data_IF_671013287912
#
_entry.id   IF_671013287912
#
_cell.length_a   1.000
_cell.length_b   1.000
_cell.length_c   1.000
_cell.angle_alpha   90.00
_cell.angle_beta   90.00
_cell.angle_gamma   90.00
#
_symmetry.space_group_name_H-M   'P 1'
#
loop_
_entity.id
_entity.type
_entity.pdbx_description
1 polymer ?
#
# COMPACT_ATOMS: atom_id res chain seq x y z
N UNK A 1 0.66 5.78 -50.36
CA UNK A 1 2.46 5.37 -49.38
C UNK A 1 1.60 5.81 -47.73
N UNK A 2 1.00 5.34 -46.98
CA UNK A 2 -0.04 6.00 -45.98
C UNK A 2 0.80 4.61 -45.06
N UNK A 3 1.65 5.75 -44.22
CA UNK A 3 2.20 4.34 -42.87
C UNK A 3 0.83 4.01 -41.56
N UNK A 4 0.83 3.13 -41.59
CA UNK A 4 -0.44 2.65 -40.46
C UNK A 4 0.22 2.52 -39.45
N UNK A 5 0.14 3.36 -38.39
CA UNK A 5 0.97 3.22 -37.07
C UNK A 5 0.21 2.26 -36.22
N UNK A 6 1.36 1.49 -36.11
CA UNK A 6 1.05 0.39 -34.94
C UNK A 6 0.52 0.55 -33.73
N UNK A 7 -0.52 0.31 -32.96
CA UNK A 7 -0.81 0.38 -31.43
C UNK A 7 0.40 0.07 -30.65
N UNK A 8 1.22 0.52 -29.71
CA UNK A 8 2.22 0.11 -29.09
C UNK A 8 1.33 -0.88 -27.97
N UNK A 9 2.24 -1.88 -27.17
CA UNK A 9 1.85 -2.84 -26.39
C UNK A 9 1.73 -3.04 -25.09
N UNK A 10 0.68 -1.88 -24.94
CA UNK A 10 -0.16 -1.65 -23.38
C UNK A 10 -1.71 -2.40 -23.48
N UNK A 11 -1.54 -2.88 -24.51
CA UNK A 11 -3.32 -3.60 -24.54
C UNK A 11 -3.74 -4.91 -24.19
N UNK A 12 -2.71 -5.99 -23.37
CA UNK A 12 -2.80 -7.05 -22.92
C UNK A 12 -2.77 -7.18 -21.85
N UNK A 13 -3.32 -6.97 -20.57
CA UNK A 13 -3.77 -7.83 -18.99
C UNK A 13 -5.17 -7.59 -18.44
N UNK A 14 -6.13 -7.51 -19.56
CA UNK A 14 -7.23 -7.58 -18.68
C UNK A 14 -7.89 -8.47 -18.37
N UNK A 15 -7.42 -9.27 -17.53
CA UNK A 15 -8.29 -11.04 -17.43
C UNK A 15 -7.97 -10.85 -16.10
N UNK A 16 -8.91 -10.71 -15.45
CA UNK A 16 -9.61 -11.39 -14.12
C UNK A 16 -10.66 -10.34 -12.94
N UNK A 17 -11.44 -9.71 -13.78
CA UNK A 17 -12.40 -9.19 -12.91
C UNK A 17 -13.41 -10.21 -12.32
N UNK A 18 -12.94 -10.75 -11.48
CA UNK A 18 -13.65 -11.65 -10.27
C UNK A 18 -14.21 -10.30 -8.95
N UNK A 19 -15.61 -10.11 -9.41
CA UNK A 19 -15.61 -8.76 -8.32
C UNK A 19 -15.74 -9.67 -6.54
N UNK A 20 -14.39 -9.73 -6.64
CA UNK A 20 -13.84 -9.68 -5.59
C UNK A 20 -14.26 -8.42 -4.32
N UNK A 21 -15.46 -9.05 -3.33
CA UNK A 21 -15.40 -7.84 -2.20
C UNK A 21 -14.42 -8.30 -1.15
N UNK A 22 -13.43 -7.23 -0.82
CA UNK A 22 -12.74 -7.51 0.12
C UNK A 22 -12.60 -6.90 1.62
N UNK A 23 -12.90 -7.50 3.08
CA UNK A 23 -13.05 -6.72 4.26
C UNK A 23 -12.09 -5.59 4.13
N UNK A 24 -12.04 -4.58 4.62
CA UNK A 24 -10.78 -3.31 4.92
C UNK A 24 -11.17 -2.96 5.53
N UNK A 25 -10.27 -2.33 6.80
CA UNK A 25 -10.72 -1.00 7.77
C UNK A 25 -9.92 -0.15 7.12
N UNK A 26 -10.54 0.93 7.36
CA UNK A 26 -9.50 2.42 6.52
C UNK A 26 -9.03 2.82 7.55
N UNK A 27 -7.52 3.17 7.28
CA UNK A 27 -6.40 3.72 8.28
C UNK A 27 -6.75 4.67 8.17
N UNK A 28 -7.60 5.95 7.97
CA UNK A 28 -7.96 7.24 8.06
C UNK A 28 -8.98 7.39 8.51
N UNK A 29 -10.45 6.80 8.18
CA UNK A 29 -11.55 7.06 8.86
C UNK A 29 -11.69 6.19 9.54
N UNK A 30 -10.88 5.21 9.92
CA UNK A 30 -11.52 3.46 10.78
C UNK A 30 -12.40 3.00 10.89
N UNK A 31 -13.31 3.01 9.67
CA UNK A 31 -14.38 2.64 9.26
C UNK A 31 -14.23 1.17 8.44
N UNK A 32 -14.70 -0.09 8.84
CA UNK A 32 -14.82 -1.28 8.06
C UNK A 32 -15.61 -1.63 6.92
N UNK A 33 -15.21 -1.21 5.91
CA UNK A 33 -15.16 -1.00 4.57
C UNK A 33 -15.28 -2.42 3.86
N UNK A 34 -16.36 -2.50 2.57
CA UNK A 34 -16.09 -3.45 1.78
C UNK A 34 -15.96 -3.01 0.19
N UNK A 35 -14.26 -3.38 -0.16
CA UNK A 35 -14.35 -2.94 -1.22
C UNK A 35 -14.47 -3.88 -2.28
N UNK A 36 -14.99 -2.83 -3.49
CA UNK A 36 -14.90 -3.53 -4.80
C UNK A 36 -14.01 -2.92 -5.84
N UNK A 37 -14.21 -3.57 -7.21
CA UNK A 37 -13.64 -3.55 -8.28
C UNK A 37 -13.12 -2.41 -8.23
N UNK A 38 -13.91 -1.01 -8.15
CA UNK A 38 -13.70 -0.01 -8.40
C UNK A 38 -12.66 0.99 -7.15
N UNK A 39 -12.96 0.41 -6.20
CA UNK A 39 -12.07 0.74 -5.08
C UNK A 39 -10.63 0.01 -4.35
N UNK A 40 -10.25 -0.97 -5.86
CA UNK A 40 -9.16 -1.65 -5.61
C UNK A 40 -8.55 -1.17 -7.16
N UNK A 41 -7.44 -0.71 -6.92
CA UNK A 41 -6.81 -0.60 -8.42
C UNK A 41 -5.11 -1.36 -8.35
N UNK A 42 -4.84 -1.69 -9.49
CA UNK A 42 -3.79 -2.10 -9.27
C UNK A 42 -2.56 -2.13 -10.77
N UNK A 43 -1.19 -1.93 -10.53
CA UNK A 43 -0.51 -1.85 -11.43
C UNK A 43 0.54 -2.74 -11.24
N UNK A 44 0.94 -2.95 -12.20
CA UNK A 44 2.87 -4.26 -12.06
C UNK A 44 3.34 -4.09 -13.24
N UNK A 45 4.49 -3.74 -13.00
CA UNK A 45 5.86 -3.76 -14.37
C UNK A 45 6.53 -5.38 -14.29
N UNK A 46 6.88 -5.74 -14.70
CA UNK A 46 7.97 -6.85 -15.15
C UNK A 46 9.17 -6.55 -16.11
N UNK A 47 10.29 -6.93 -15.57
CA UNK A 47 11.38 -6.26 -16.39
C UNK A 47 12.58 -7.59 -16.05
N UNK A 48 13.43 -8.38 -16.76
CA UNK A 48 14.79 -9.05 -16.74
C UNK A 48 15.88 -7.75 -16.40
N UNK A 49 16.61 -7.76 -15.20
CA UNK A 49 17.11 -6.94 -14.83
C UNK A 49 18.47 -6.91 -15.67
N UNK A 50 19.29 -8.51 -14.84
CA UNK A 50 20.55 -8.95 -15.27
C UNK A 50 20.67 -10.45 -14.66
N UNK A 51 21.86 -10.89 -15.14
CA UNK A 51 22.08 -12.49 -15.28
C UNK A 51 21.65 -13.04 -13.36
N UNK A 52 22.51 -12.46 -12.82
CA UNK A 52 22.82 -12.34 -11.22
C UNK A 52 21.64 -12.22 -10.68
N UNK A 53 20.15 -11.14 -11.59
CA UNK A 53 18.97 -10.75 -10.78
C UNK A 53 18.05 -11.28 -11.39
N UNK A 54 17.70 -11.76 -12.25
CA UNK A 54 16.99 -12.36 -13.29
C UNK A 54 15.66 -11.52 -13.59
N UNK A 55 14.38 -12.15 -13.46
CA UNK A 55 13.17 -11.20 -13.69
C UNK A 55 13.03 -10.67 -12.42
N UNK A 56 12.40 -9.20 -12.21
CA UNK A 56 11.73 -8.68 -11.05
C UNK A 56 10.35 -8.30 -11.88
N UNK A 57 9.39 -8.53 -10.99
CA UNK A 57 7.70 -7.70 -10.61
C UNK A 57 8.06 -6.67 -9.66
N UNK A 58 7.85 -5.64 -10.29
CA UNK A 58 7.17 -4.40 -9.55
C UNK A 58 5.58 -4.33 -9.18
N UNK A 59 5.05 -4.46 -7.82
CA UNK A 59 3.90 -4.21 -8.46
C UNK A 59 2.94 -2.98 -7.30
N UNK A 60 2.38 -2.52 -6.89
CA UNK A 60 1.00 -1.56 -6.27
C UNK A 60 -0.18 -2.18 -6.04
N UNK A 61 -0.71 -2.30 -5.29
CA UNK A 61 -2.22 -2.36 -4.80
C UNK A 61 -2.84 -1.12 -4.22
N UNK A 62 -3.39 -0.24 -4.89
CA UNK A 62 -3.95 1.17 -4.14
C UNK A 62 -5.50 0.65 -4.04
N UNK A 63 -5.72 0.95 -2.72
CA UNK A 63 -6.99 0.58 -2.32
C UNK A 63 -8.02 2.34 -2.05
N UNK A 64 -9.22 2.65 -2.70
CA UNK A 64 -9.56 4.01 -2.43
C UNK A 64 -10.77 3.72 -1.25
N UNK A 65 -10.94 4.65 -0.19
CA UNK A 65 -11.83 4.72 0.46
C UNK A 65 -13.07 4.77 -0.26
N UNK A 66 -13.76 3.84 -0.07
CA UNK A 66 -15.32 3.75 -0.39
C UNK A 66 -16.13 4.89 0.41
N UNK A 67 -15.71 5.57 1.60
CA UNK A 67 -16.67 6.46 2.09
C UNK A 67 -16.67 7.90 1.37
N UNK A 68 -17.86 8.27 0.95
CA UNK A 68 -17.59 9.70 0.47
C UNK A 68 -16.72 10.59 1.36
N UNK A 69 -16.71 10.96 2.39
CA UNK A 69 -16.46 11.83 3.21
C UNK A 69 -14.13 11.43 3.47
N UNK A 70 -14.48 10.79 3.29
CA UNK A 70 -12.57 10.13 3.18
C UNK A 70 -11.81 9.86 2.11
N UNK A 71 -12.27 9.41 0.90
CA UNK A 71 -11.61 9.27 0.06
C UNK A 71 -10.16 8.92 -0.44
N UNK A 72 -9.32 8.76 0.62
CA UNK A 72 -8.10 9.00 0.94
C UNK A 72 -7.53 7.33 0.60
N UNK A 73 -5.89 8.11 -0.17
CA UNK A 73 -5.62 6.09 -0.94
C UNK A 73 -4.58 5.99 -0.01
N UNK A 74 -4.85 5.10 0.57
CA UNK A 74 -3.62 3.17 0.48
C UNK A 74 -3.09 2.75 -0.18
N UNK A 75 -1.77 2.80 -0.15
CA UNK A 75 -0.79 2.11 -1.34
C UNK A 75 0.04 1.32 -0.36
N UNK A 76 0.42 -0.14 -0.88
CA UNK A 76 1.20 -1.09 -0.86
C UNK A 76 1.67 -1.26 -2.02
N UNK A 77 2.96 -1.39 -1.82
CA UNK A 77 4.15 -1.94 -3.02
C UNK A 77 4.76 -3.20 -2.89
N UNK A 78 4.89 -4.28 -3.35
CA UNK A 78 5.68 -5.41 -3.59
C UNK A 78 6.31 -5.58 -4.88
N UNK A 79 7.71 -6.18 -4.22
CA UNK A 79 8.49 -6.45 -5.67
C UNK A 79 9.12 -7.80 -5.06
N UNK A 80 8.85 -8.59 -6.12
CA UNK A 80 9.00 -9.99 -6.48
C UNK A 80 9.90 -10.33 -7.23
N UNK A 81 10.48 -11.28 -7.12
CA UNK A 81 11.50 -12.19 -8.42
C UNK A 81 11.21 -12.88 -8.59
N UNK A 82 11.81 -13.24 -9.77
CA UNK A 82 11.88 -15.06 -10.34
C UNK A 82 12.97 -15.02 -11.80
N UNK A 83 13.45 -16.47 -11.37
CA UNK A 83 14.53 -16.67 -12.49
C UNK A 83 14.07 -16.87 -13.96
N UNK A 84 12.20 -16.88 -14.52
CA UNK A 84 12.31 -17.33 -15.82
C UNK A 84 10.87 -16.18 -15.58
N UNK A 85 10.66 -15.65 -16.97
CA UNK A 85 9.84 -14.59 -17.38
C UNK A 85 8.29 -14.90 -16.71
N UNK A 86 7.91 -16.19 -17.18
CA UNK A 86 6.95 -16.80 -16.96
C UNK A 86 6.82 -18.28 -15.76
N UNK A 87 7.38 -17.83 -14.90
CA UNK A 87 8.22 -18.58 -13.77
C UNK A 87 7.61 -18.41 -12.22
N UNK A 88 7.44 -18.53 -11.26
CA UNK A 88 6.71 -18.45 -9.90
C UNK A 88 7.76 -16.86 -9.50
N UNK A 89 7.00 -15.96 -9.66
CA UNK A 89 7.22 -14.97 -8.48
C UNK A 89 7.53 -15.22 -7.08
N UNK A 90 8.63 -14.86 -6.79
CA UNK A 90 8.70 -15.04 -4.76
C UNK A 90 8.64 -13.50 -4.52
N UNK A 91 7.97 -12.86 -3.39
CA UNK A 91 8.09 -12.04 -2.57
C UNK A 91 9.26 -12.03 -1.87
N UNK A 92 9.95 -10.50 -2.37
CA UNK A 92 11.38 -10.22 -1.54
C UNK A 92 11.51 -9.38 -0.86
N UNK A 93 10.03 -8.32 -1.16
CA UNK A 93 9.96 -7.02 -0.63
C UNK A 93 8.52 -6.76 -0.70
N UNK A 94 7.93 -6.49 0.47
CA UNK A 94 6.21 -5.52 0.71
C UNK A 94 6.92 -4.34 1.23
N UNK A 95 6.10 -3.35 0.78
CA UNK A 95 5.95 -2.08 1.76
C UNK A 95 4.47 -1.27 1.92
N UNK A 96 4.26 -0.51 2.91
CA UNK A 96 3.40 -0.07 3.14
C UNK A 96 4.04 1.43 2.68
N UNK A 97 3.42 1.80 1.24
CA UNK A 97 3.68 3.58 1.10
C UNK A 97 2.98 4.34 1.32
N UNK A 98 1.84 4.16 1.40
CA UNK A 98 0.77 5.44 2.30
C UNK A 98 -0.73 4.45 2.43
N UNK A 99 -1.04 4.62 3.89
CA UNK A 99 -0.60 5.99 5.01
C UNK A 99 1.64 5.37 5.08
N UNK A 100 1.93 6.07 5.47
CA UNK A 100 3.42 5.61 6.05
C UNK A 100 3.25 5.55 7.58
N UNK A 101 2.68 5.84 8.09
CA UNK A 101 2.43 5.79 9.57
C UNK A 101 0.92 5.09 9.41
N UNK A 102 1.01 3.69 9.98
CA UNK A 102 -0.76 3.11 10.05
C UNK A 102 -0.87 3.40 11.76
N UNK A 103 -1.37 4.74 11.70
CA UNK A 103 -1.61 5.04 13.29
C UNK A 103 -2.93 5.34 12.62
N UNK A 104 -3.82 5.21 14.17
CA UNK A 104 -5.21 5.66 14.16
C UNK A 104 -5.76 6.72 14.10
N UNK A 105 -6.18 7.46 13.35
CA UNK A 105 -7.35 8.33 14.14
C UNK A 105 -7.72 8.48 15.27
N UNK A 106 -7.60 9.50 15.84
CA UNK A 106 -7.82 9.79 17.43
C UNK A 106 -9.04 11.09 17.28
N UNK A 107 -9.64 11.33 17.96
CA UNK A 107 -10.83 12.39 18.50
C UNK A 107 -10.19 13.75 18.54
N UNK A 108 -10.62 14.76 18.38
CA UNK A 108 -9.61 16.29 18.91
C UNK A 108 -10.10 16.30 19.95
N UNK A 109 -10.64 15.80 21.16
CA UNK A 109 -11.02 16.10 22.45
C UNK A 109 -9.45 14.89 23.16
N UNK A 110 -8.41 14.53 22.62
CA UNK A 110 -7.05 13.76 22.77
C UNK A 110 -6.14 15.23 22.94
N UNK A 111 -5.55 15.39 23.73
CA UNK A 111 -4.27 16.19 24.02
C UNK A 111 -3.81 16.02 22.52
N UNK A 112 -3.26 16.87 21.63
CA UNK A 112 -2.77 17.46 20.58
C UNK A 112 -1.09 16.57 20.56
N UNK A 113 -0.17 16.89 22.00
CA UNK A 113 1.32 16.17 21.93
C UNK A 113 0.74 14.72 22.19
N UNK A 114 -0.60 13.93 22.30
CA UNK A 114 -0.50 12.89 22.59
C UNK A 114 -0.64 12.08 21.44
N UNK A 115 -1.01 12.85 20.50
CA UNK A 115 -1.74 12.61 19.16
C UNK A 115 -0.92 12.25 18.50
N UNK A 116 -0.09 13.57 18.65
CA UNK A 116 1.84 13.46 17.82
C UNK A 116 2.63 12.54 18.10
N UNK A 117 2.78 12.12 19.74
CA UNK A 117 3.63 11.43 20.12
C UNK A 117 3.41 9.96 19.68
N UNK A 118 2.25 9.43 19.31
CA UNK A 118 1.53 8.19 18.61
C UNK A 118 1.44 8.34 17.65
N UNK A 119 1.03 9.21 16.80
CA UNK A 119 1.56 9.21 15.61
C UNK A 119 2.93 9.11 14.79
N UNK A 120 4.21 9.80 15.37
CA UNK A 120 5.01 9.43 15.53
C UNK A 120 5.92 7.94 15.67
N UNK A 121 5.26 7.68 16.83
CA UNK A 121 5.50 5.69 17.63
C UNK A 121 5.26 5.43 16.28
N UNK A 122 4.27 5.17 15.55
CA UNK A 122 3.67 4.42 14.30
C UNK A 122 4.39 4.69 13.37
N UNK A 123 4.64 5.77 13.07
CA UNK A 123 5.35 6.51 12.02
C UNK A 123 7.27 5.71 11.90
N UNK A 124 7.97 5.19 13.32
CA UNK A 124 9.11 5.19 13.74
C UNK A 124 9.31 3.64 13.92
N UNK A 125 7.97 2.82 14.23
CA UNK A 125 7.86 1.50 14.69
C UNK A 125 8.85 0.70 14.01
N UNK A 126 9.10 0.64 13.02
CA UNK A 126 9.65 -0.59 11.94
C UNK A 126 11.14 0.13 12.09
N UNK A 127 11.70 1.56 12.23
CA UNK A 127 12.96 1.58 11.99
C UNK A 127 13.71 1.66 13.13
N UNK A 128 12.91 2.05 14.53
CA UNK A 128 13.54 2.12 15.44
C UNK A 128 12.76 1.70 16.96
N UNK A 129 12.33 0.39 16.86
CA UNK A 129 11.69 0.33 18.06
C UNK A 129 11.88 0.32 19.42
N UNK A 130 13.20 0.98 19.74
CA UNK A 130 13.36 1.74 20.96
C UNK A 130 12.52 2.87 21.33
N UNK A 131 12.84 3.71 19.96
CA UNK A 131 12.29 5.45 20.01
C UNK A 131 10.85 5.17 19.88
N UNK A 132 10.26 4.34 19.20
CA UNK A 132 8.70 3.82 19.40
C UNK A 132 8.31 3.82 20.45
N UNK A 133 8.56 2.91 21.47
CA UNK A 133 8.87 2.31 22.90
C UNK A 133 8.58 3.26 23.79
N UNK A 134 9.44 4.30 23.23
CA UNK A 134 9.61 6.06 24.84
C UNK A 134 8.59 6.63 24.18
N UNK A 135 8.35 7.14 23.15
CA UNK A 135 7.24 7.85 22.21
C UNK A 135 5.85 6.97 23.17
N UNK A 136 5.72 5.95 22.66
CA UNK A 136 4.61 5.35 23.67
C UNK A 136 4.45 5.30 25.06
N UNK A 137 5.01 5.06 25.45
CA UNK A 137 5.31 5.42 27.12
C UNK A 137 4.82 6.81 27.24
N UNK A 138 5.28 7.86 26.94
CA UNK A 138 5.13 9.06 26.41
C UNK A 138 3.38 9.41 27.01
N UNK A 139 2.65 8.93 25.62
CA UNK A 139 1.32 8.70 25.91
C UNK A 139 0.90 8.16 26.97
N UNK A 140 0.86 7.43 27.37
CA UNK A 140 0.31 6.25 28.23
C UNK A 140 0.59 7.74 29.53
N UNK A 141 2.05 7.97 29.77
CA UNK A 141 1.77 8.65 31.19
C UNK A 141 1.01 9.81 31.14
N UNK A 142 0.66 10.49 30.12
CA UNK A 142 -0.03 11.70 29.92
C UNK A 142 -1.75 11.72 29.92
N UNK A 143 -2.22 10.43 29.86
CA UNK A 143 -3.47 10.21 30.16
C UNK A 143 -3.90 10.00 31.59
#
# INVERSE_FOLDING_TARGET
>A
MALLEQPGPLAAQEENKLAQKEHWTCPYCNRDCTLGTDDIKFCQATSYLAEDHGFMMGNYKIYICPNPDCRKLSIKGHLLSSNSRDGDYKLIHEWQLIPEANAKPFPEYIPQQLRDDYFEACLIKNKSAKASATLSRRCLQGI
#
